data_IF_731792633185
#
_entry.id   IF_731792633185
#
_cell.length_a   1.000
_cell.length_b   1.000
_cell.length_c   1.000
_cell.angle_alpha   90.00
_cell.angle_beta   90.00
_cell.angle_gamma   90.00
#
_symmetry.space_group_name_H-M   'P 1'
#
loop_
_entity.id
_entity.type
_entity.pdbx_description
1 polymer ?
#
# COMPACT_ATOMS: atom_id res chain seq x y z
N UNK A 1 24.48 -10.95 -4.02
CA UNK A 1 23.89 -10.39 -2.49
C UNK A 1 24.48 -9.01 -2.44
N UNK A 2 26.13 -8.72 -2.81
CA UNK A 2 26.18 -7.29 -2.81
C UNK A 2 25.65 -6.45 -3.60
N UNK A 3 25.20 -7.10 -5.23
CA UNK A 3 23.88 -6.22 -5.96
C UNK A 3 23.13 -5.53 -5.88
N UNK A 4 22.21 -6.34 -4.36
CA UNK A 4 21.35 -5.93 -4.20
C UNK A 4 20.49 -4.71 -3.36
N UNK A 5 21.63 -4.79 -2.04
CA UNK A 5 22.00 -3.57 -1.30
C UNK A 5 22.37 -2.17 -2.40
N UNK A 6 23.37 -1.88 -3.15
CA UNK A 6 23.90 -1.34 -3.97
C UNK A 6 22.83 -0.58 -4.62
N UNK A 7 21.75 -1.52 -5.07
CA UNK A 7 20.61 -0.82 -5.64
C UNK A 7 19.42 -0.26 -5.02
N UNK A 8 19.29 -1.34 -3.55
CA UNK A 8 17.75 -0.42 -2.68
C UNK A 8 18.59 0.92 -1.88
N UNK A 9 19.88 1.31 -2.27
CA UNK A 9 20.59 2.16 -1.90
C UNK A 9 20.45 3.14 -2.88
N UNK A 10 20.38 2.93 -4.44
CA UNK A 10 20.43 3.67 -5.32
C UNK A 10 19.07 4.47 -5.26
N UNK A 11 18.10 2.99 -5.67
CA UNK A 11 16.39 3.66 -5.46
C UNK A 11 15.95 4.79 -4.08
N UNK A 12 16.78 4.19 -3.18
CA UNK A 12 16.29 5.29 -1.82
C UNK A 12 16.57 6.39 -1.87
N UNK A 13 17.69 6.52 -2.29
CA UNK A 13 18.72 7.71 -2.86
C UNK A 13 17.84 8.63 -3.46
N UNK A 14 17.30 7.63 -5.23
CA UNK A 14 16.49 8.59 -6.05
C UNK A 14 15.10 8.85 -5.04
N UNK A 15 14.25 8.23 -4.22
CA UNK A 15 13.47 8.35 -3.57
C UNK A 15 13.20 9.64 -2.60
N UNK A 16 14.83 9.65 -1.93
CA UNK A 16 14.91 10.87 -1.35
C UNK A 16 14.97 11.95 -1.88
N UNK A 17 15.71 12.10 -3.07
CA UNK A 17 16.31 13.16 -3.96
C UNK A 17 15.21 13.92 -4.57
N UNK A 18 14.33 13.23 -5.65
CA UNK A 18 13.75 13.08 -6.29
C UNK A 18 12.38 13.44 -5.52
N UNK A 19 11.55 12.66 -4.31
CA UNK A 19 10.75 13.29 -3.43
C UNK A 19 11.00 14.83 -2.96
N UNK A 20 12.16 15.52 -2.73
CA UNK A 20 12.47 16.63 -2.06
C UNK A 20 12.32 17.51 -3.31
N UNK A 21 12.37 17.13 -4.79
CA UNK A 21 11.83 17.93 -5.74
C UNK A 21 10.56 17.97 -6.17
N UNK A 22 9.37 16.68 -5.57
CA UNK A 22 8.20 16.54 -5.75
C UNK A 22 7.44 16.42 -4.36
N UNK A 23 8.40 17.51 -3.49
CA UNK A 23 7.45 17.37 -2.32
C UNK A 23 5.85 18.06 -2.44
N UNK A 24 5.89 19.19 -3.29
CA UNK A 24 4.55 20.01 -3.17
C UNK A 24 3.47 19.07 -3.92
N UNK A 25 3.87 18.20 -4.56
CA UNK A 25 2.70 17.22 -4.75
C UNK A 25 2.11 16.20 -4.31
N UNK A 26 3.61 15.19 -3.15
CA UNK A 26 3.44 14.65 -2.52
C UNK A 26 2.49 15.07 -1.39
N UNK A 27 3.19 16.45 -0.60
CA UNK A 27 2.55 17.46 0.30
C UNK A 27 0.98 17.36 0.34
N UNK A 28 0.16 17.99 -1.08
CA UNK A 28 -1.01 17.92 -1.28
C UNK A 28 -1.56 16.42 -1.09
N UNK A 29 -0.90 15.53 -1.69
CA UNK A 29 -1.56 14.13 -1.44
C UNK A 29 -1.77 13.27 0.13
N UNK A 30 -0.68 14.02 0.73
CA UNK A 30 -0.33 13.53 2.23
C UNK A 30 -1.70 14.37 3.18
N UNK A 31 -1.86 16.00 2.15
CA UNK A 31 -2.78 16.63 2.78
C UNK A 31 -3.89 15.87 3.22
N UNK A 32 -4.36 15.10 1.56
CA UNK A 32 -5.58 15.16 1.42
C UNK A 32 -6.08 13.52 2.19
N UNK A 33 -4.90 12.39 2.13
CA UNK A 33 -5.21 11.69 3.09
C UNK A 33 -5.47 11.71 4.73
N UNK A 34 -4.79 12.16 4.79
CA UNK A 34 -4.63 13.70 6.51
C UNK A 34 -6.34 14.06 6.79
N UNK A 35 -6.43 14.39 5.97
CA UNK A 35 -8.23 15.25 5.74
C UNK A 35 -9.11 13.70 6.12
N UNK A 36 -9.06 13.07 4.89
CA UNK A 36 -9.81 11.62 4.97
C UNK A 36 -9.99 11.35 6.12
N UNK A 37 -8.73 10.71 6.88
CA UNK A 37 -8.48 10.46 7.93
C UNK A 37 -8.92 11.14 9.20
N UNK A 38 -8.55 12.32 8.98
CA UNK A 38 -9.08 13.28 10.50
C UNK A 38 -10.71 13.64 9.99
N UNK A 39 -10.90 13.63 9.25
CA UNK A 39 -12.84 13.24 9.05
C UNK A 39 -13.44 11.98 9.33
N UNK A 40 -13.00 11.06 9.12
CA UNK A 40 -13.32 9.65 9.41
C UNK A 40 -13.09 9.53 11.05
N UNK A 41 -11.94 9.64 11.63
CA UNK A 41 -11.95 10.05 12.98
C UNK A 41 -13.31 11.02 13.90
N UNK A 42 -13.50 11.98 13.08
CA UNK A 42 -14.23 13.10 14.19
C UNK A 42 -15.75 12.43 13.76
N UNK A 43 -15.96 11.68 12.50
CA UNK A 43 -17.26 11.02 12.40
C UNK A 43 -17.55 9.85 12.65
N UNK A 44 -16.42 9.00 12.97
CA UNK A 44 -16.62 8.22 13.71
C UNK A 44 -15.95 7.60 14.56
N UNK A 45 -16.16 7.52 16.12
CA UNK A 45 -15.39 7.07 17.31
C UNK A 45 -15.13 5.68 16.81
N UNK A 46 -14.32 4.93 16.78
CA UNK A 46 -13.93 3.07 16.71
C UNK A 46 -13.63 2.81 15.63
N UNK A 47 -13.98 1.26 15.64
CA UNK A 47 -14.28 0.57 14.43
C UNK A 47 -15.50 0.34 14.35
N UNK A 48 -15.68 0.69 13.29
CA UNK A 48 -17.38 0.38 13.15
C UNK A 48 -17.77 0.33 11.33
N UNK A 49 -18.62 -0.45 10.92
CA UNK A 49 -19.02 -0.57 9.61
C UNK A 49 -18.83 0.67 8.48
N UNK A 50 -19.12 1.73 9.10
CA UNK A 50 -19.01 3.52 8.85
C UNK A 50 -17.73 3.68 8.50
N UNK A 51 -16.35 2.78 9.62
CA UNK A 51 -15.19 3.36 9.32
C UNK A 51 -14.84 2.69 8.54
N UNK A 52 -15.07 1.24 7.74
CA UNK A 52 -14.68 1.15 6.91
C UNK A 52 -15.13 1.04 5.39
N UNK A 53 -16.59 1.63 5.19
CA UNK A 53 -17.04 2.55 4.23
C UNK A 53 -16.14 3.38 3.81
N UNK A 54 -15.95 5.12 5.01
CA UNK A 54 -15.36 5.59 5.13
C UNK A 54 -13.70 5.63 4.64
N UNK A 55 -13.23 4.20 5.17
CA UNK A 55 -11.86 4.02 4.52
C UNK A 55 -11.92 4.21 2.88
N UNK A 56 -13.08 3.59 2.62
CA UNK A 56 -12.82 2.88 1.08
C UNK A 56 -13.13 4.28 0.36
N UNK A 57 -14.36 5.07 0.57
CA UNK A 57 -14.52 6.38 0.10
C UNK A 57 -13.57 7.94 0.46
N UNK A 58 -12.79 7.82 1.66
CA UNK A 58 -12.36 8.94 1.88
C UNK A 58 -10.83 8.98 1.95
N UNK A 59 -10.52 7.68 2.23
CA UNK A 59 -8.85 7.39 2.26
C UNK A 59 -8.01 6.82 1.36
N UNK A 60 -9.42 5.70 0.59
CA UNK A 60 -8.28 4.69 -0.50
C UNK A 60 -7.84 5.92 -2.12
N UNK A 61 -9.26 6.41 -2.35
CA UNK A 61 -9.12 7.17 -3.24
C UNK A 61 -7.67 8.16 -3.22
N UNK A 62 -7.85 8.93 -2.28
CA UNK A 62 -6.31 10.19 -2.44
C UNK A 62 -4.93 9.27 -1.88
N UNK A 63 -5.26 8.55 -1.04
CA UNK A 63 -3.92 7.13 -0.95
C UNK A 63 -3.07 6.95 -2.02
N UNK A 64 -4.17 6.01 -3.44
CA UNK A 64 -4.18 5.55 -4.41
C UNK A 64 -3.48 6.77 -5.50
N UNK A 65 -3.91 7.41 -5.46
CA UNK A 65 -3.64 8.97 -6.27
C UNK A 65 -1.96 9.40 -5.40
N UNK A 66 -1.79 8.91 -4.12
CA UNK A 66 -0.29 9.44 -3.68
C UNK A 66 0.57 8.33 -3.81
N UNK A 67 0.11 7.26 -4.05
CA UNK A 67 0.90 6.23 -4.00
C UNK A 67 1.21 6.04 -5.58
N UNK A 68 0.18 6.51 -6.54
CA UNK A 68 0.89 6.64 -8.43
C UNK A 68 1.83 7.97 -8.33
N UNK A 69 1.71 8.90 -7.57
CA UNK A 69 3.19 9.79 -7.40
C UNK A 69 4.24 9.52 -6.55
N UNK A 70 4.03 8.95 -5.88
CA UNK A 70 5.19 8.01 -5.25
C UNK A 70 6.25 7.33 -6.81
N UNK A 71 4.82 6.49 -6.94
CA UNK A 71 6.08 5.67 -8.15
C UNK A 71 6.03 5.91 -9.34
N UNK A 72 5.94 7.27 -9.64
CA UNK A 72 6.26 7.70 -10.62
C UNK A 72 7.42 8.35 -9.93
N UNK A 73 7.53 9.11 -9.15
CA UNK A 73 8.81 9.94 -8.38
C UNK A 73 10.00 8.70 -8.37
N UNK A 74 9.61 8.02 -8.02
CA UNK A 74 10.81 6.81 -7.65
C UNK A 74 10.66 6.42 -8.79
N UNK A 75 10.62 6.31 -10.06
CA UNK A 75 10.67 6.12 -11.43
C UNK A 75 11.94 7.35 -11.83
N UNK A 76 11.95 8.19 -11.12
CA UNK A 76 12.36 9.53 -11.85
C UNK A 76 11.79 10.01 -12.78
N UNK A 77 10.22 10.08 -12.98
CA UNK A 77 9.12 11.18 -13.91
C UNK A 77 9.58 12.24 -12.90
N UNK A 78 9.38 13.31 -13.61
CA UNK A 78 9.08 14.76 -13.16
C UNK A 78 7.65 14.36 -12.88
N UNK A 79 7.24 14.82 -11.98
CA UNK A 79 5.30 14.77 -11.44
C UNK A 79 5.09 16.07 -10.85
N UNK A 80 4.48 16.89 -11.97
CA UNK A 80 3.48 17.92 -11.53
C UNK A 80 2.22 17.48 -10.72
N UNK A 81 1.95 18.94 -10.39
CA UNK A 81 0.47 18.91 -9.40
C UNK A 81 -0.45 18.22 -9.96
N UNK A 82 -0.54 19.43 -10.92
CA UNK A 82 -1.51 18.64 -11.94
C UNK A 82 -1.73 17.29 -12.56
N UNK A 83 0.05 17.23 -13.08
CA UNK A 83 -0.31 15.68 -14.01
C UNK A 83 0.12 14.79 -12.60
N UNK A 84 -0.27 14.80 -11.47
CA UNK A 84 -0.12 13.96 -10.07
C UNK A 84 -1.76 13.55 -10.26
N UNK A 85 -2.69 14.60 -10.20
CA UNK A 85 -4.12 14.78 -9.73
C UNK A 85 -4.94 14.62 -10.86
N UNK A 86 -4.73 14.60 -12.29
CA UNK A 86 -5.19 14.63 -13.53
C UNK A 86 -5.14 13.05 -13.57
N UNK A 87 -4.94 12.08 -12.84
CA UNK A 87 -4.79 10.58 -13.54
C UNK A 87 -6.51 10.38 -12.88
N UNK A 88 -7.26 9.58 -13.79
CA UNK A 88 -8.37 9.48 -13.54
C UNK A 88 -9.27 9.10 -13.24
N UNK A 89 -10.68 8.77 -13.00
CA UNK A 89 -11.39 8.29 -11.51
C UNK A 89 -11.31 6.96 -11.92
N UNK A 90 -10.67 6.28 -12.97
CA UNK A 90 -10.02 4.94 -12.80
C UNK A 90 -8.97 4.44 -11.81
N UNK A 91 -7.91 5.57 -11.55
CA UNK A 91 -6.76 5.15 -10.65
C UNK A 91 -7.46 5.40 -9.21
N UNK A 92 -8.38 6.10 -8.91
CA UNK A 92 -9.02 6.11 -7.62
C UNK A 92 -9.86 4.75 -7.72
N UNK A 93 -11.00 4.43 -8.34
CA UNK A 93 -11.78 3.16 -8.68
C UNK A 93 -10.82 1.84 -7.98
N UNK A 94 -9.49 2.21 -8.94
CA UNK A 94 -8.60 0.52 -8.64
C UNK A 94 -8.19 0.82 -7.17
N UNK A 95 -7.48 1.84 -7.07
CA UNK A 95 -7.16 2.13 -5.34
C UNK A 95 -7.98 1.76 -4.52
N UNK A 96 -9.26 1.90 -4.73
CA UNK A 96 -10.67 1.36 -3.87
C UNK A 96 -10.67 -0.38 -4.10
N UNK A 97 -10.66 -0.73 -5.13
CA UNK A 97 -10.63 -1.99 -5.64
C UNK A 97 -9.47 -3.40 -4.98
N UNK A 98 -8.81 -2.49 -5.08
CA UNK A 98 -7.55 -3.03 -4.11
C UNK A 98 -7.57 -3.18 -2.74
N UNK A 99 -7.67 -2.12 -2.54
CA UNK A 99 -8.33 -1.64 -0.64
C UNK A 99 -9.76 -2.35 -0.21
N UNK A 100 -10.17 -2.56 -0.82
CA UNK A 100 -11.42 -3.62 -1.07
C UNK A 100 -11.23 -5.26 0.04
N UNK A 101 -10.12 -5.46 -0.34
CA UNK A 101 -10.06 -6.85 0.21
C UNK A 101 -9.38 -6.13 1.32
N UNK A 102 -8.58 -6.09 2.30
CA UNK A 102 -7.96 -6.17 3.51
C UNK A 102 -9.12 -5.20 4.28
N UNK A 103 -9.78 -4.31 3.43
CA UNK A 103 -11.23 -3.59 4.65
C UNK A 103 -12.32 -5.09 4.51
N UNK A 104 -11.90 -5.90 3.78
CA UNK A 104 -13.27 -6.71 3.75
C UNK A 104 -12.60 -8.00 4.63
N UNK A 105 -11.57 -8.32 4.96
CA UNK A 105 -10.92 -9.04 5.84
C UNK A 105 -11.49 -8.60 6.83
N UNK A 106 -10.83 -6.69 7.64
CA UNK A 106 -11.38 -6.40 8.76
C UNK A 106 -13.00 -6.26 9.01
N UNK A 107 -13.87 -6.36 8.13
CA UNK A 107 -15.01 -6.37 8.23
C UNK A 107 -15.52 -7.75 9.28
N UNK A 108 -14.70 -8.84 8.35
CA UNK A 108 -14.83 -10.29 9.13
C UNK A 108 -14.49 -10.52 10.42
N UNK A 109 -13.28 -9.77 10.71
CA UNK A 109 -12.85 -9.77 12.44
C UNK A 109 -13.45 -9.26 12.80
N UNK A 110 -14.47 -8.06 12.38
CA UNK A 110 -14.96 -7.50 13.66
C UNK A 110 -16.17 -7.98 13.32
N UNK A 111 -16.85 -9.13 12.48
CA UNK A 111 -17.76 -9.64 12.97
C UNK A 111 -17.91 -10.96 13.66
N UNK A 112 -16.59 -11.62 13.42
CA UNK A 112 -15.80 -12.38 14.37
C UNK A 112 -16.15 -11.97 15.75
N UNK A 113 -15.18 -10.92 15.80
CA UNK A 113 -15.40 -10.37 17.34
C UNK A 113 -16.42 -9.72 18.01
N UNK A 114 -17.86 -9.34 17.20
CA UNK A 114 -18.81 -9.67 17.54
C UNK A 114 -19.44 -10.75 18.17
N UNK A 115 -18.96 -11.86 17.34
CA UNK A 115 -19.51 -13.26 17.31
C UNK A 115 -19.13 -13.58 18.82
N UNK A 116 -17.82 -13.90 19.03
CA UNK A 116 -16.92 -14.30 20.32
C UNK A 116 -17.64 -13.14 21.77
N UNK A 117 -18.17 -11.88 21.48
CA UNK A 117 -18.56 -11.41 22.48
C UNK A 117 -20.10 -12.04 23.43
N UNK A 118 -20.63 -11.93 22.07
CA UNK A 118 -21.76 -12.45 22.16
C UNK A 118 -21.82 -14.02 23.15
N UNK A 119 -21.17 -14.96 22.73
CA UNK A 119 -21.13 -16.55 22.96
C UNK A 119 -20.19 -16.71 24.16
N UNK A 120 -19.24 -16.49 24.26
CA UNK A 120 -17.93 -16.80 25.33
C UNK A 120 -17.56 -18.06 24.92
N UNK A 121 -17.54 -18.39 23.52
CA UNK A 121 -17.54 -20.20 23.39
C UNK A 121 -15.71 -19.47 22.64
N UNK A 122 -15.05 -20.56 23.21
CA UNK A 122 -13.84 -21.11 23.25
C UNK A 122 -13.60 -21.29 21.57
N UNK A 123 -14.17 -21.69 21.27
CA UNK A 123 -14.28 -22.65 19.66
C UNK A 123 -14.16 -21.32 18.63
N UNK A 124 -14.65 -20.41 19.37
CA UNK A 124 -14.67 -18.86 18.34
C UNK A 124 -12.98 -18.41 17.92
N UNK A 125 -12.56 -18.29 18.62
CA UNK A 125 -11.05 -18.03 18.80
C UNK A 125 -10.32 -18.17 17.76
N UNK A 126 -10.11 -19.50 16.99
CA UNK A 126 -9.68 -20.21 15.68
C UNK A 126 -10.21 -19.52 14.77
N UNK A 127 -11.01 -18.91 14.36
CA UNK A 127 -11.40 -17.97 12.91
C UNK A 127 -11.44 -16.75 13.13
N UNK A 128 -11.15 -16.03 14.59
CA UNK A 128 -11.04 -14.86 15.20
C UNK A 128 -9.02 -14.68 14.08
N UNK A 129 -8.87 -15.38 15.23
CA UNK A 129 -7.37 -15.69 14.93
C UNK A 129 -7.03 -15.94 13.17
N UNK A 130 -7.59 -16.21 12.57
CA UNK A 130 -7.91 -16.92 11.36
C UNK A 130 -8.05 -15.62 10.47
N UNK A 131 -8.90 -14.74 10.92
CA UNK A 131 -9.23 -13.38 10.15
C UNK A 131 -7.99 -12.66 10.77
N UNK A 132 -7.88 -12.04 11.74
CA UNK A 132 -6.74 -11.58 11.94
C UNK A 132 -5.37 -11.69 11.29
N UNK A 133 -5.30 -13.14 10.75
CA UNK A 133 -3.95 -13.01 9.98
C UNK A 133 -4.13 -13.19 8.55
N UNK A 134 -5.50 -13.21 8.34
CA UNK A 134 -5.76 -12.63 6.84
C UNK A 134 -5.65 -10.94 6.65
N UNK A 135 -6.12 -10.52 7.60
CA UNK A 135 -5.91 -9.02 7.93
C UNK A 135 -4.39 -8.57 7.51
N UNK A 136 -3.72 -9.50 8.10
CA UNK A 136 -2.43 -9.16 8.64
C UNK A 136 -1.17 -8.88 6.84
N UNK A 137 -2.09 -10.08 6.02
CA UNK A 137 -1.41 -11.11 5.32
C UNK A 137 -1.60 -9.66 4.17
N UNK A 138 -3.16 -9.88 4.18
CA UNK A 138 -3.36 -8.65 3.06
C UNK A 138 -3.13 -7.05 3.48
N UNK A 139 -3.40 -6.75 4.14
CA UNK A 139 -2.60 -5.67 4.22
C UNK A 139 -0.96 -5.26 4.11
N UNK A 140 -0.08 -6.57 4.12
CA UNK A 140 1.12 -6.81 3.81
C UNK A 140 1.25 -6.62 2.32
N UNK A 141 0.15 -7.40 1.74
CA UNK A 141 0.12 -8.31 0.00
C UNK A 141 -0.01 -6.32 -0.55
N UNK A 142 -1.09 -5.61 0.37
CA UNK A 142 -1.79 -3.97 -0.12
C UNK A 142 -0.42 -3.58 -0.78
N UNK A 143 0.32 -2.99 0.43
CA UNK A 143 1.55 -1.99 -0.26
C UNK A 143 2.43 -2.63 -1.52
N UNK A 144 2.17 -3.72 -1.85
CA UNK A 144 3.37 -4.46 -2.91
C UNK A 144 2.23 -4.56 -4.47
N UNK A 145 0.94 -4.80 -3.91
CA UNK A 145 -0.38 -4.84 -4.98
C UNK A 145 -0.90 -3.40 -5.16
N UNK A 146 -0.81 -2.60 -4.59
CA UNK A 146 -1.30 -1.39 -5.36
C UNK A 146 -0.87 -0.53 -6.05
N UNK A 147 0.83 -0.59 -5.80
CA UNK A 147 1.55 0.18 -6.80
C UNK A 147 1.70 -0.82 -7.89
N UNK A 148 1.61 -1.89 -8.02
CA UNK A 148 2.02 -2.70 -9.26
C UNK A 148 0.91 -2.51 -9.78
N UNK A 149 -0.69 -2.70 -9.00
CA UNK A 149 -1.58 -2.52 -10.19
C UNK A 149 -2.13 -0.99 -10.67
N UNK A 150 -1.17 -0.23 -10.55
CA UNK A 150 -1.17 1.28 -10.64
C UNK A 150 0.09 1.49 -12.29
N UNK A 151 0.93 0.19 -11.88
CA UNK A 151 2.02 0.64 -12.76
C UNK A 151 1.22 -0.52 -14.29
N UNK A 152 0.38 -1.84 -13.83
CA UNK A 152 0.05 -2.18 -15.22
C UNK A 152 -1.48 -2.00 -15.18
N UNK A 153 -2.26 -1.04 -15.49
CA UNK A 153 -3.45 -0.56 -15.25
C UNK A 153 -4.46 -1.90 -15.92
N UNK A 154 -3.54 -2.58 -17.27
CA UNK A 154 -4.65 -3.59 -18.29
C UNK A 154 -4.49 -4.57 -17.66
N UNK A 155 -3.56 -5.15 -16.63
CA UNK A 155 -4.13 -6.69 -16.05
C UNK A 155 -5.19 -6.35 -14.86
N UNK A 156 -5.82 -6.97 -15.14
CA UNK A 156 -7.18 -7.67 -13.85
C UNK A 156 -6.60 -7.67 -12.46
N UNK A 157 -7.43 -6.82 -11.94
CA UNK A 157 -7.16 -7.04 -10.53
C UNK A 157 -7.09 -8.83 -9.90
N UNK A 158 -7.98 -9.71 -10.37
CA UNK A 158 -7.76 -11.01 -9.86
C UNK A 158 -6.44 -11.71 -10.30
N UNK A 159 -5.16 -10.82 -11.35
CA UNK A 159 -4.13 -11.91 -11.44
C UNK A 159 -3.02 -11.08 -10.66
N UNK A 160 -3.79 -9.79 -10.35
CA UNK A 160 -2.56 -8.69 -9.24
C UNK A 160 -2.45 -9.22 -8.32
N UNK A 161 -3.22 -9.69 -7.51
CA UNK A 161 -3.77 -10.04 -6.42
C UNK A 161 -2.58 -11.15 -5.69
N UNK A 162 -3.04 -12.93 -6.57
CA UNK A 162 -1.77 -13.65 -6.21
C UNK A 162 -0.36 -13.23 -6.96
N UNK A 163 -0.12 -12.35 -7.80
CA UNK A 163 1.32 -12.35 -8.37
C UNK A 163 1.94 -11.43 -7.20
N UNK A 164 1.12 -10.49 -6.99
CA UNK A 164 1.93 -9.76 -4.89
C UNK A 164 2.01 -10.64 -4.23
N UNK A 165 0.97 -11.30 -4.06
CA UNK A 165 1.08 -12.47 -2.83
C UNK A 165 2.35 -13.12 -3.43
N UNK A 166 2.40 -13.69 -3.83
CA UNK A 166 3.55 -14.53 -4.27
C UNK A 166 4.97 -13.92 -4.40
N UNK A 167 4.82 -12.27 -4.88
CA UNK A 167 6.16 -11.41 -4.33
C UNK A 167 6.43 -11.25 -3.38
N UNK A 168 5.59 -11.34 -2.58
CA UNK A 168 5.60 -10.63 -1.20
C UNK A 168 5.76 -12.11 0.01
N UNK A 169 5.91 -13.28 -0.68
CA UNK A 169 6.02 -14.52 -0.36
C UNK A 169 7.34 -14.87 -0.19
N UNK A 170 8.17 -14.81 -1.57
CA UNK A 170 9.00 -14.96 -2.17
C UNK A 170 10.40 -13.61 -1.24
N UNK A 171 9.75 -12.81 -0.89
CA UNK A 171 10.64 -11.78 -0.60
C UNK A 171 9.51 -10.99 0.60
N UNK A 172 9.79 -10.88 1.82
CA UNK A 172 8.65 -10.30 2.92
C UNK A 172 9.16 -9.38 3.83
N UNK A 173 10.78 -9.03 3.38
CA UNK A 173 11.52 -8.39 4.55
C UNK A 173 11.10 -6.58 3.49
N UNK A 174 10.79 -6.31 2.51
CA UNK A 174 10.51 -5.14 1.78
C UNK A 174 9.19 -4.67 2.36
N UNK A 175 7.62 -5.38 1.76
CA UNK A 175 6.68 -4.92 2.42
C UNK A 175 6.59 -5.21 3.95
N UNK A 176 7.25 -6.10 4.92
CA UNK A 176 7.43 -6.01 6.08
C UNK A 176 8.21 -4.50 7.28
N UNK A 177 9.15 -3.70 6.09
CA UNK A 177 9.71 -2.80 6.89
C UNK A 177 8.91 -1.93 6.42
N UNK A 178 8.06 -1.60 5.29
CA UNK A 178 7.21 -0.18 5.16
C UNK A 178 6.11 -0.33 6.26
N UNK A 179 5.64 -1.80 6.46
CA UNK A 179 4.59 -1.58 7.68
C UNK A 179 5.02 -1.10 8.98
N UNK A 180 6.47 -1.80 9.41
CA UNK A 180 7.16 -1.55 10.41
C UNK A 180 7.29 -0.02 10.47
N UNK A 181 7.68 1.29 8.76
CA UNK A 181 7.67 2.27 9.38
C UNK A 181 6.29 3.16 9.38
N UNK A 182 5.00 2.57 8.81
CA UNK A 182 3.72 2.74 9.01
C UNK A 182 2.90 2.53 10.24
N UNK A 183 3.63 1.78 11.30
CA UNK A 183 3.41 1.23 12.74
C UNK A 183 3.93 2.08 13.44
N UNK A 184 5.16 2.44 13.31
CA UNK A 184 6.35 3.44 13.93
C UNK A 184 5.80 4.68 13.52
N UNK A 185 5.32 5.03 12.81
CA UNK A 185 5.34 6.32 12.41
C UNK A 185 3.56 6.79 13.19
N UNK A 186 3.08 5.98 12.79
CA UNK A 186 1.43 6.17 13.50
C UNK A 186 1.76 5.99 15.10
N UNK A 187 2.27 5.47 16.08
CA UNK A 187 2.71 5.17 16.67
C UNK A 187 3.37 6.80 17.63
N UNK A 188 4.37 7.28 16.65
CA UNK A 188 4.67 8.39 17.25
C UNK A 188 4.23 9.60 17.30
N UNK A 189 2.84 9.74 16.02
CA UNK A 189 2.48 10.80 16.13
C UNK A 189 1.20 10.76 17.06
N UNK A 190 0.71 9.39 17.61
CA UNK A 190 -0.09 9.85 18.46
C UNK A 190 0.42 10.17 19.69
N UNK A 191 1.74 9.32 20.37
CA UNK A 191 2.29 9.92 21.14
C UNK A 191 3.30 11.25 21.34
N UNK A 192 3.65 11.67 20.21
CA UNK A 192 4.46 13.04 20.06
C UNK A 192 4.03 14.07 19.91
N UNK A 193 3.03 14.10 18.75
CA UNK A 193 2.45 15.34 18.10
C UNK A 193 1.66 14.89 17.57
N UNK A 194 0.44 15.53 17.38
CA UNK A 194 -0.92 15.36 16.52
C UNK A 194 -0.39 15.62 15.03
N UNK A 195 0.30 17.20 14.39
CA UNK A 195 0.35 17.02 13.48
C UNK A 195 1.13 16.27 12.87
N UNK A 196 2.21 15.14 13.24
CA UNK A 196 3.01 14.44 12.30
C UNK A 196 2.32 13.16 11.66
N UNK A 197 0.73 13.31 12.10
CA UNK A 197 0.24 12.24 11.54
C UNK A 197 -0.31 12.46 9.71
N UNK A 198 0.05 13.96 9.45
CA UNK A 198 -0.17 14.57 7.96
C UNK A 198 1.21 14.04 7.15
N UNK A 199 1.96 13.93 8.54
CA UNK A 199 3.58 14.04 7.28
C UNK A 199 3.65 12.04 6.89
N UNK A 200 3.18 10.91 8.07
CA UNK A 200 3.50 9.72 7.62
C UNK A 200 2.92 9.27 6.77
N UNK A 201 1.64 9.63 6.09
CA UNK A 201 1.75 8.92 4.61
C UNK A 201 2.01 9.32 3.63
N UNK A 202 3.15 10.30 3.68
CA UNK A 202 4.67 10.51 2.57
C UNK A 202 5.80 9.10 2.70
N UNK A 203 6.16 9.42 3.57
CA UNK A 203 7.56 8.15 3.55
C UNK A 203 6.93 6.59 3.25
N UNK A 204 5.66 6.54 3.86
CA UNK A 204 5.03 5.21 3.79
C UNK A 204 4.88 4.59 2.17
N UNK A 205 4.50 5.71 1.73
CA UNK A 205 3.81 5.87 -0.34
C UNK A 205 5.64 5.56 -1.04
N UNK A 206 5.88 6.33 -0.01
CA UNK A 206 7.47 6.07 -0.68
C UNK A 206 8.41 5.21 -0.88
N UNK A 207 8.26 4.54 0.58
CA UNK A 207 8.77 3.29 0.93
C UNK A 207 7.96 2.25 -0.16
N UNK A 208 7.11 2.28 -0.05
CA UNK A 208 6.19 1.08 -0.49
C UNK A 208 6.10 1.19 -2.17
N UNK A 209 6.36 2.25 -2.45
CA UNK A 209 6.86 2.03 -3.82
C UNK A 209 8.23 1.99 -4.46
N UNK A 210 9.43 1.84 -3.42
CA UNK A 210 10.52 1.27 -3.50
C UNK A 210 10.40 -0.27 -3.53
N UNK A 211 9.71 -0.89 -2.68
CA UNK A 211 8.90 -1.75 -2.02
C UNK A 211 9.15 -2.87 -3.59
N UNK A 212 8.11 -1.41 -3.92
CA UNK A 212 7.38 -2.78 -5.39
C UNK A 212 8.23 -2.68 -6.66
N UNK A 213 9.25 -1.23 -6.37
CA UNK A 213 9.87 -1.66 -7.55
C UNK A 213 10.75 -2.41 -7.76
N UNK A 214 11.92 -3.10 -6.18
CA UNK A 214 12.55 -3.93 -5.98
C UNK A 214 12.20 -5.63 -6.07
N UNK A 215 10.78 -5.55 -6.10
CA UNK A 215 9.71 -7.01 -6.35
C UNK A 215 9.41 -6.94 -7.62
N UNK A 216 9.19 -6.07 -8.72
CA UNK A 216 9.13 -6.04 -10.16
C UNK A 216 10.23 -6.73 -11.09
N UNK A 217 11.53 -5.74 -11.00
CA UNK A 217 12.21 -6.43 -11.60
C UNK A 217 13.05 -7.88 -11.47
N UNK A 218 12.32 -8.71 -10.24
CA UNK A 218 12.68 -9.80 -9.70
C UNK A 218 12.07 -10.58 -10.96
N UNK A 219 10.79 -10.41 -11.38
CA UNK A 219 10.02 -11.10 -12.46
C UNK A 219 10.18 -10.91 -14.08
N UNK A 220 10.93 -9.74 -14.62
CA UNK A 220 11.53 -9.48 -15.78
C UNK A 220 12.86 -10.04 -15.79
N UNK A 221 13.57 -10.45 -15.31
CA UNK A 221 14.55 -11.63 -15.27
C UNK A 221 14.55 -12.71 -16.20
N UNK A 222 14.55 -12.99 -17.36
CA UNK A 222 13.78 -14.10 -18.38
C UNK A 222 15.45 -15.14 -18.44
N UNK A 223 15.32 -16.05 -17.27
CA UNK A 223 15.95 -17.38 -17.53
C UNK A 223 15.81 -17.88 -18.63
N UNK A 224 14.91 -17.61 -19.55
CA UNK A 224 14.20 -17.81 -20.52
C UNK A 224 13.94 -17.48 -21.63
N UNK A 225 14.89 -16.50 -22.52
CA UNK A 225 15.11 -16.53 -23.94
C UNK A 225 15.92 -17.37 -24.43
N UNK A 226 15.71 -19.28 -24.54
CA UNK A 226 16.67 -20.41 -24.72
C UNK A 226 16.92 -19.86 -26.47
N UNK A 227 18.13 -19.78 -26.73
CA UNK A 227 18.81 -19.36 -28.33
C UNK A 227 18.16 -20.09 -29.09
N UNK A 228 17.33 -21.72 -28.51
CA UNK A 228 17.04 -22.43 -29.64
C UNK A 228 15.90 -22.17 -30.51
N UNK A 229 16.16 -21.67 -32.11
CA UNK A 229 15.42 -21.07 -33.13
C UNK A 229 15.75 -20.33 -33.96
N UNK A 230 17.25 -20.67 -34.12
CA UNK A 230 17.86 -20.37 -36.13
C UNK A 230 18.43 -21.45 -36.27
N UNK A 231 17.57 -21.98 -36.87
CA UNK A 231 17.98 -22.87 -38.03
C UNK A 231 17.93 -21.72 -39.41
N UNK A 232 19.01 -22.58 -40.60
CA UNK A 232 19.19 -21.70 -41.37
C UNK A 232 18.77 -21.94 -42.45
#
# INVERSE_FOLDING_TARGET
>A
MIDRDARALVLLRRAVFQGWRNLPALAVGTALVGTGLALLAVLTPGLTPLTLAGILLLVAPPASLLTHTAVRTVAGRDVTIVGSFRPTLATARRGVAVTAVPVGFLGLLMAAGEVWRVTEQPLVVIPYGLCGAAVLISALTLITALPLSLRHPEARLRRIWPAALAATARQPLPPLGTLAVAVVGQWLSATLYGPLLWLVPLPLCLVAAVSAALLGEAEESPEGVSPAGRTP
#
